data_IF_040619887561
#
_entry.id   IF_040619887561
#
_cell.length_a   1.000
_cell.length_b   1.000
_cell.length_c   1.000
_cell.angle_alpha   90.00
_cell.angle_beta   90.00
_cell.angle_gamma   90.00
#
_symmetry.space_group_name_H-M   'P 1'
#
loop_
_entity.id
_entity.type
_entity.pdbx_description
1 polymer ?
#
# COMPACT_ATOMS: atom_id res chain seq x y z
N UNK A 1 -39.39 -8.41 -0.66
CA UNK A 1 -38.62 -7.35 -0.28
C UNK A 1 -37.04 -8.34 -0.03
N UNK A 2 -35.98 -8.36 -0.40
CA UNK A 2 -35.14 -9.18 -0.37
C UNK A 2 -34.14 -8.66 0.60
N UNK A 3 -33.75 -8.86 1.95
CA UNK A 3 -32.77 -8.03 2.64
C UNK A 3 -31.56 -8.68 2.75
N UNK A 4 -31.02 -7.57 1.58
CA UNK A 4 -29.14 -7.95 1.18
C UNK A 4 -28.64 -7.31 2.94
N UNK A 5 -28.71 -8.65 4.02
CA UNK A 5 -27.32 -8.33 4.68
C UNK A 5 -25.89 -8.59 4.48
N UNK A 6 -25.82 -7.17 3.94
CA UNK A 6 -24.50 -6.77 3.79
C UNK A 6 -23.32 -7.06 4.97
N UNK A 7 -22.91 -8.21 4.63
CA UNK A 7 -21.90 -8.89 5.85
C UNK A 7 -20.28 -7.96 5.39
N UNK A 8 -20.36 -6.98 6.41
CA UNK A 8 -19.26 -6.11 6.62
C UNK A 8 -17.61 -7.33 7.11
N UNK A 9 -17.22 -7.46 5.96
CA UNK A 9 -15.88 -7.93 6.37
C UNK A 9 -14.91 -7.28 6.84
N UNK A 10 -14.91 -7.12 7.78
CA UNK A 10 -14.00 -6.06 8.93
C UNK A 10 -12.51 -7.13 9.03
N UNK A 11 -11.95 -7.50 7.59
CA UNK A 11 -10.60 -8.02 7.73
C UNK A 11 -9.45 -7.42 7.73
N UNK A 12 -8.77 -7.55 8.67
CA UNK A 12 -7.42 -6.66 8.22
C UNK A 12 -6.69 -6.92 7.04
N UNK A 13 -6.49 -6.10 6.22
CA UNK A 13 -6.49 -6.89 4.61
C UNK A 13 -4.71 -7.40 4.90
N UNK A 14 -4.53 -8.56 3.83
CA UNK A 14 -3.28 -8.72 3.52
C UNK A 14 -2.01 -7.91 3.90
N UNK A 15 -2.44 -6.49 2.91
CA UNK A 15 -1.02 -5.68 3.23
C UNK A 15 -0.96 -5.59 4.64
N UNK A 16 -1.64 -5.06 5.75
CA UNK A 16 -2.03 -4.81 6.86
C UNK A 16 -0.75 -5.79 7.71
N UNK A 17 -1.44 -6.93 7.70
CA UNK A 17 -0.78 -7.73 8.31
C UNK A 17 0.87 -8.14 7.90
N UNK A 18 1.33 -7.96 6.24
CA UNK A 18 2.57 -7.95 5.98
C UNK A 18 3.51 -6.79 6.30
N UNK A 19 2.57 -5.32 6.80
CA UNK A 19 3.37 -4.36 7.36
C UNK A 19 3.65 -4.73 8.96
N UNK A 20 2.77 -5.12 9.79
CA UNK A 20 3.17 -5.49 10.69
C UNK A 20 3.99 -6.65 10.96
N UNK A 21 4.19 -7.62 10.55
CA UNK A 21 5.41 -8.90 10.13
C UNK A 21 6.80 -7.73 10.04
N UNK A 22 6.58 -7.17 8.87
CA UNK A 22 7.85 -6.49 8.37
C UNK A 22 8.59 -5.87 9.71
N UNK A 23 7.92 -4.92 10.00
CA UNK A 23 8.07 -4.20 11.59
C UNK A 23 8.22 -4.64 12.95
N UNK A 24 8.12 -6.28 13.17
CA UNK A 24 8.03 -7.14 14.33
C UNK A 24 9.78 -7.93 13.61
N UNK A 25 9.74 -8.02 12.53
CA UNK A 25 10.87 -8.63 11.91
C UNK A 25 12.44 -7.92 11.95
N UNK A 26 11.72 -6.51 11.78
CA UNK A 26 12.98 -5.60 12.23
C UNK A 26 13.31 -5.17 13.36
N UNK A 27 12.26 -5.29 14.36
CA UNK A 27 12.66 -5.36 15.68
C UNK A 27 13.13 -6.66 16.57
N UNK A 28 12.74 -7.98 15.82
CA UNK A 28 13.83 -9.16 16.34
C UNK A 28 15.41 -8.79 15.58
N UNK A 29 15.88 -7.94 15.21
CA UNK A 29 17.18 -7.52 14.31
C UNK A 29 17.46 -8.66 13.28
N UNK A 30 16.61 -9.45 13.08
CA UNK A 30 16.65 -10.44 11.88
C UNK A 30 17.27 -9.72 10.45
N UNK A 31 16.84 -8.27 10.09
CA UNK A 31 16.84 -7.61 9.13
C UNK A 31 17.22 -6.38 9.02
N UNK A 32 18.62 -6.23 8.96
CA UNK A 32 19.43 -4.93 8.98
C UNK A 32 19.08 -3.74 8.08
N UNK A 33 17.83 -3.90 7.13
CA UNK A 33 17.72 -3.30 6.33
C UNK A 33 17.13 -1.68 6.55
N UNK A 34 17.21 -0.95 5.71
CA UNK A 34 17.01 0.67 5.97
C UNK A 34 15.10 0.22 6.35
N UNK A 35 14.94 1.84 6.91
CA UNK A 35 13.09 1.50 7.29
C UNK A 35 12.34 2.03 6.11
N UNK A 36 12.97 2.58 5.19
CA UNK A 36 12.81 3.06 3.82
C UNK A 36 12.05 1.35 3.33
N UNK A 37 12.89 0.12 3.41
CA UNK A 37 12.19 -0.82 2.25
C UNK A 37 11.24 -1.68 3.76
N UNK A 38 11.31 -1.32 5.26
CA UNK A 38 10.03 -1.82 5.96
C UNK A 38 8.68 -2.12 5.67
N UNK A 39 9.01 -0.50 5.04
CA UNK A 39 7.95 0.46 4.51
C UNK A 39 7.06 0.18 3.14
N UNK A 40 8.30 -0.51 2.44
CA UNK A 40 8.01 -0.93 1.43
C UNK A 40 6.37 -1.10 1.06
N UNK A 41 5.86 -2.33 1.45
CA UNK A 41 4.69 -2.49 1.27
C UNK A 41 3.31 -1.73 0.87
N UNK A 42 3.70 -0.29 1.99
CA UNK A 42 2.85 0.81 2.32
C UNK A 42 2.86 2.10 0.94
N UNK A 43 4.58 1.90 0.88
CA UNK A 43 5.03 2.84 -0.62
C UNK A 43 4.60 2.81 -1.69
N UNK A 44 4.58 1.07 -1.77
CA UNK A 44 4.60 0.62 -3.22
C UNK A 44 2.90 1.18 -3.86
N UNK A 45 2.24 1.08 -3.43
CA UNK A 45 0.48 1.57 -3.58
C UNK A 45 0.67 3.29 -4.12
N UNK A 46 1.14 4.04 -2.98
CA UNK A 46 1.43 5.26 -3.11
C UNK A 46 2.46 5.82 -4.55
N UNK A 47 3.68 5.48 -4.70
CA UNK A 47 4.12 5.61 -5.36
C UNK A 47 3.73 4.92 -7.06
N UNK A 48 3.50 4.10 -6.92
CA UNK A 48 2.39 3.43 -8.09
C UNK A 48 1.23 4.87 -8.46
N UNK A 49 0.57 5.26 -7.53
CA UNK A 49 -0.12 6.30 -7.50
C UNK A 49 0.28 7.78 -8.47
N UNK A 50 1.53 8.14 -7.61
CA UNK A 50 2.21 9.29 -8.25
C UNK A 50 2.69 9.06 -9.62
N UNK A 51 3.15 8.44 -9.72
CA UNK A 51 3.58 7.59 -11.07
C UNK A 51 2.84 8.13 -11.99
N UNK A 52 1.23 6.92 -11.67
CA UNK A 52 0.08 7.45 -12.45
C UNK A 52 -0.08 9.15 -12.78
N UNK A 53 -0.21 9.84 -11.73
CA UNK A 53 -0.35 10.90 -12.06
C UNK A 53 0.29 11.98 -12.70
N UNK A 54 1.69 11.66 -12.49
CA UNK A 54 2.52 12.31 -13.16
C UNK A 54 2.65 11.88 -14.42
N UNK A 55 2.44 10.67 -15.05
CA UNK A 55 1.97 10.08 -16.28
C UNK A 55 0.70 11.17 -17.44
N UNK A 56 -0.37 11.01 -16.68
CA UNK A 56 -1.31 11.47 -17.03
C UNK A 56 -1.57 13.25 -16.93
N UNK A 57 -0.49 14.04 -15.61
CA UNK A 57 -0.11 15.19 -15.85
C UNK A 57 0.87 15.79 -17.30
N UNK A 58 1.96 14.84 -17.77
CA UNK A 58 2.69 14.72 -18.63
C UNK A 58 1.87 14.85 -19.87
N UNK A 59 0.91 14.15 -19.98
CA UNK A 59 0.28 13.24 -21.30
C UNK A 59 -0.80 15.03 -21.17
N UNK A 60 -1.70 15.54 -20.21
CA UNK A 60 -2.20 16.59 -20.57
C UNK A 60 -2.00 17.90 -20.89
N UNK A 61 -0.65 17.81 -20.20
CA UNK A 61 0.29 19.23 -20.40
C UNK A 61 1.32 19.23 -21.82
N UNK A 62 1.21 17.84 -22.30
CA UNK A 62 1.63 18.16 -23.75
C UNK A 62 0.82 18.10 -24.86
N UNK A 63 -0.37 17.89 -24.57
CA UNK A 63 -1.64 18.12 -25.09
C UNK A 63 -2.33 19.40 -25.53
N UNK A 64 -2.06 20.10 -24.76
CA UNK A 64 -2.27 21.24 -24.99
C UNK A 64 -1.11 22.49 -25.81
#
# INVERSE_FOLDING_TARGET
>A
MSNSNKSTTTGIGFPGVLLIVFIVLKLTKVIEWSWWWVLAPFWIPFGLVILFLTIIAIAKGLSK
#
